data_IF_234887288178
#
_entry.id   IF_234887288178
#
_cell.length_a   1.000
_cell.length_b   1.000
_cell.length_c   1.000
_cell.angle_alpha   90.00
_cell.angle_beta   90.00
_cell.angle_gamma   90.00
#
_symmetry.space_group_name_H-M   'P 1'
#
loop_
_entity.id
_entity.type
_entity.pdbx_description
1 polymer ?
#
# COMPACT_ATOMS: atom_id res chain seq x y z
N UNK A 1 30.27 35.76 25.98
CA UNK A 1 29.29 34.78 25.96
C UNK A 1 29.60 34.07 24.63
N UNK A 2 30.32 32.88 24.81
CA UNK A 2 30.99 31.87 23.74
C UNK A 2 31.26 29.80 24.00
N UNK A 3 30.58 29.93 24.96
CA UNK A 3 31.14 28.33 25.46
C UNK A 3 30.03 27.30 25.55
N UNK A 4 29.37 27.91 26.38
CA UNK A 4 27.64 27.31 26.90
C UNK A 4 26.78 26.79 25.37
N UNK A 5 27.10 27.79 24.64
CA UNK A 5 26.08 27.92 23.35
C UNK A 5 26.38 26.82 22.26
N UNK A 6 27.32 26.57 21.87
CA UNK A 6 28.31 25.54 21.23
C UNK A 6 27.77 24.36 21.59
N UNK A 7 27.36 23.98 22.69
CA UNK A 7 27.60 22.59 23.71
C UNK A 7 26.17 22.20 23.39
N UNK A 8 25.34 23.61 23.67
CA UNK A 8 23.65 23.07 23.70
C UNK A 8 23.48 22.40 22.11
N UNK A 9 24.03 23.51 21.10
CA UNK A 9 23.81 23.18 19.43
C UNK A 9 23.96 21.73 18.98
N UNK A 10 25.44 21.32 19.34
CA UNK A 10 26.29 19.79 18.97
C UNK A 10 24.93 18.93 19.51
N UNK A 11 24.84 19.37 20.97
CA UNK A 11 23.60 17.70 21.46
C UNK A 11 22.21 18.07 20.86
N UNK A 12 21.21 19.24 21.15
CA UNK A 12 20.38 19.24 19.77
C UNK A 12 20.51 18.65 18.39
N UNK A 13 22.07 18.99 17.57
CA UNK A 13 22.43 18.63 16.36
C UNK A 13 22.14 16.74 16.30
N UNK A 14 23.04 16.44 17.52
CA UNK A 14 22.57 14.95 17.67
C UNK A 14 21.47 14.27 17.56
N UNK A 15 20.95 14.73 18.71
CA UNK A 15 19.26 14.25 19.10
C UNK A 15 18.45 14.17 17.48
N UNK A 16 18.70 15.38 16.76
CA UNK A 16 17.72 15.18 15.49
C UNK A 16 18.14 14.34 14.47
N UNK A 17 19.74 14.29 14.81
CA UNK A 17 20.22 12.82 13.75
C UNK A 17 19.77 11.72 14.30
N UNK A 18 19.85 11.50 15.92
CA UNK A 18 18.99 10.03 16.62
C UNK A 18 17.50 10.01 15.97
N UNK A 19 17.40 11.01 15.93
CA UNK A 19 15.74 10.78 15.52
C UNK A 19 14.86 10.32 14.20
N UNK A 20 16.14 11.45 13.54
CA UNK A 20 15.77 10.55 12.29
C UNK A 20 16.53 9.07 12.01
N UNK A 21 17.16 8.53 12.39
CA UNK A 21 17.74 7.16 12.47
C UNK A 21 16.57 6.68 12.63
N UNK A 22 16.12 6.73 13.90
CA UNK A 22 15.29 5.66 14.30
C UNK A 22 13.96 5.74 13.29
N UNK A 23 13.48 6.87 13.07
CA UNK A 23 12.30 7.08 12.04
C UNK A 23 12.89 6.00 10.98
N UNK A 24 13.97 6.21 10.12
CA UNK A 24 14.10 5.77 9.27
C UNK A 24 14.46 4.06 9.40
N UNK A 25 15.14 3.93 10.85
CA UNK A 25 14.81 2.27 11.20
C UNK A 25 13.46 1.88 10.78
N UNK A 26 12.41 2.51 11.40
CA UNK A 26 11.04 1.72 11.73
C UNK A 26 10.51 1.97 10.70
N UNK A 27 10.61 2.87 9.36
CA UNK A 27 9.82 3.04 8.18
C UNK A 27 10.39 2.23 6.95
N UNK A 28 11.70 1.41 7.58
CA UNK A 28 11.94 0.72 6.67
C UNK A 28 12.33 -0.45 6.66
N UNK A 29 12.22 -1.41 7.73
CA UNK A 29 12.47 -2.27 8.30
C UNK A 29 12.95 -3.75 7.66
N UNK A 30 11.70 -3.78 7.23
CA UNK A 30 11.41 -5.11 6.07
C UNK A 30 11.82 -4.58 4.48
N UNK A 31 12.41 -3.56 4.40
CA UNK A 31 13.07 -3.03 2.90
C UNK A 31 14.53 -3.21 2.87
N UNK A 32 15.39 -3.52 3.78
CA UNK A 32 16.98 -4.06 3.61
C UNK A 32 18.04 -2.65 3.37
N UNK A 33 17.37 -1.28 3.46
CA UNK A 33 18.05 -0.16 3.45
C UNK A 33 19.25 -0.49 4.18
N UNK A 34 20.30 -0.05 3.67
CA UNK A 34 21.68 0.56 4.57
C UNK A 34 21.77 1.82 4.85
N UNK A 35 21.67 2.97 6.15
CA UNK A 35 21.85 4.04 6.31
C UNK A 35 23.17 4.21 7.08
N UNK A 36 23.93 3.45 6.77
CA UNK A 36 25.22 3.71 7.51
C UNK A 36 26.27 4.75 7.07
N UNK A 37 25.80 5.78 6.26
CA UNK A 37 26.02 6.76 5.33
C UNK A 37 25.16 7.83 5.43
N UNK A 38 24.49 7.77 6.41
CA UNK A 38 23.38 8.96 6.48
C UNK A 38 24.03 10.22 7.84
N UNK A 39 24.20 11.14 6.94
CA UNK A 39 24.55 12.02 7.66
C UNK A 39 23.34 13.23 7.56
N UNK A 40 22.79 13.56 8.98
CA UNK A 40 21.66 14.73 9.03
C UNK A 40 22.23 15.31 10.20
N UNK A 41 22.69 16.52 9.54
CA UNK A 41 22.87 17.50 10.25
C UNK A 41 22.06 18.93 10.27
N UNK A 42 21.44 19.39 9.18
CA UNK A 42 20.41 20.11 8.71
C UNK A 42 19.17 20.19 8.68
N UNK A 43 18.30 20.63 7.66
CA UNK A 43 16.69 20.82 7.76
C UNK A 43 16.36 19.60 6.75
N UNK A 44 15.22 18.99 7.07
CA UNK A 44 14.61 18.24 6.04
C UNK A 44 14.87 17.98 4.94
N UNK A 45 15.20 19.32 3.96
CA UNK A 45 15.46 19.58 2.82
C UNK A 45 16.71 19.02 2.18
N UNK A 46 17.61 18.92 2.97
CA UNK A 46 18.71 18.41 3.11
C UNK A 46 19.23 17.22 2.12
N UNK A 47 20.30 16.74 1.38
CA UNK A 47 20.22 15.45 0.81
C UNK A 47 20.84 14.53 1.66
N UNK A 48 20.47 13.19 2.14
CA UNK A 48 21.48 12.13 2.33
C UNK A 48 21.23 11.32 1.05
N UNK A 49 22.37 10.49 1.95
CA UNK A 49 23.01 9.37 1.05
C UNK A 49 22.31 7.91 1.87
N UNK A 50 21.59 6.87 1.24
CA UNK A 50 21.08 5.92 1.62
C UNK A 50 21.42 4.72 0.80
N UNK A 51 21.79 3.53 0.73
CA UNK A 51 21.93 2.33 0.16
C UNK A 51 21.20 1.49 0.40
N UNK A 52 20.34 1.64 -1.34
CA UNK A 52 18.98 0.53 -1.45
C UNK A 52 19.15 -0.28 -2.56
N UNK A 53 18.60 -1.93 -1.77
CA UNK A 53 19.10 -3.25 -2.33
C UNK A 53 18.58 -3.40 -3.83
N UNK A 54 18.24 -2.44 -4.33
CA UNK A 54 18.16 -2.85 -6.02
C UNK A 54 18.97 -1.07 -6.75
N UNK A 55 19.49 -0.40 -5.93
CA UNK A 55 20.20 0.16 -6.79
C UNK A 55 21.26 1.13 -6.31
N UNK A 56 21.23 0.41 -5.37
CA UNK A 56 22.87 0.74 -4.85
C UNK A 56 22.94 1.89 -3.92
N UNK A 57 24.12 2.64 -3.71
CA UNK A 57 23.80 4.45 -3.45
C UNK A 57 23.25 5.27 -3.74
N UNK A 58 22.42 5.93 -3.11
CA UNK A 58 21.83 7.18 -4.12
C UNK A 58 21.55 8.17 -2.98
N UNK A 59 21.28 8.94 -3.56
CA UNK A 59 21.40 10.53 -3.08
C UNK A 59 19.33 10.67 -2.97
N UNK A 60 18.98 10.93 -1.89
CA UNK A 60 17.35 11.39 -1.60
C UNK A 60 17.36 12.65 -0.55
N UNK A 61 15.99 13.58 -0.59
CA UNK A 61 16.01 14.13 0.12
C UNK A 61 15.30 13.75 1.76
N UNK A 62 16.08 14.39 2.51
CA UNK A 62 15.54 13.75 4.11
C UNK A 62 14.03 13.90 4.67
N UNK A 63 13.30 15.18 3.89
CA UNK A 63 11.49 15.14 3.56
C UNK A 63 11.04 13.67 2.99
N UNK A 64 11.69 13.42 2.15
CA UNK A 64 11.33 12.29 1.35
C UNK A 64 11.36 11.19 1.95
N UNK A 65 12.48 10.73 2.30
CA UNK A 65 12.90 9.42 3.10
C UNK A 65 11.63 9.20 4.95
N UNK A 66 11.69 10.76 5.37
CA UNK A 66 11.10 10.34 6.24
C UNK A 66 9.44 10.51 5.76
N UNK A 67 8.46 10.62 4.77
CA UNK A 67 7.48 10.45 3.89
C UNK A 67 7.56 8.96 3.18
N UNK A 68 8.08 7.97 3.88
CA UNK A 68 8.08 6.55 2.91
C UNK A 68 8.65 6.70 1.65
N UNK A 69 8.91 7.62 0.79
CA UNK A 69 8.87 7.52 -0.34
C UNK A 69 10.99 6.87 -1.03
N UNK A 70 11.31 6.60 0.12
CA UNK A 70 12.59 5.89 0.05
C UNK A 70 13.73 6.36 -0.93
N UNK A 71 14.18 5.18 -1.74
CA UNK A 71 14.85 5.60 -3.15
C UNK A 71 14.64 6.40 -4.66
N UNK A 72 14.99 7.43 -4.33
CA UNK A 72 14.94 8.76 -5.82
C UNK A 72 14.93 7.12 -7.39
N UNK A 73 16.00 6.16 -7.19
CA UNK A 73 16.17 5.61 -8.57
C UNK A 73 14.79 4.18 -8.22
N UNK A 74 14.17 4.24 -7.19
CA UNK A 74 13.19 3.03 -7.34
C UNK A 74 11.72 4.28 -7.45
N UNK A 75 11.94 5.00 -7.41
CA UNK A 75 10.71 6.06 -7.62
C UNK A 75 10.94 6.63 -9.08
N UNK A 76 12.17 6.91 -9.44
CA UNK A 76 11.88 7.19 -11.39
C UNK A 76 11.68 5.96 -11.85
N UNK A 77 12.08 5.07 -11.46
CA UNK A 77 11.29 3.74 -11.92
C UNK A 77 9.97 3.22 -11.55
N UNK A 78 9.81 4.24 -10.57
CA UNK A 78 7.92 4.56 -10.49
C UNK A 78 7.01 5.11 -11.51
N UNK A 79 7.86 5.98 -11.99
CA UNK A 79 7.11 6.37 -13.27
C UNK A 79 6.96 5.37 -14.30
N UNK A 80 7.69 4.38 -13.88
CA UNK A 80 7.64 3.14 -15.25
C UNK A 80 6.84 2.07 -14.35
N UNK A 81 6.94 2.04 -12.99
CA UNK A 81 5.93 1.20 -12.03
C UNK A 81 4.42 2.18 -11.70
N UNK A 82 3.37 2.39 -12.86
CA UNK A 82 2.59 2.41 -11.75
C UNK A 82 2.23 1.95 -10.96
N UNK A 83 1.64 2.38 -9.41
CA UNK A 83 1.51 1.59 -8.62
C UNK A 83 0.00 0.49 -9.14
N UNK A 84 -0.32 -0.80 -8.63
CA UNK A 84 -1.54 -1.55 -8.65
C UNK A 84 -2.37 -0.87 -7.56
N UNK A 85 -3.73 -1.13 -7.65
CA UNK A 85 -4.69 -1.10 -6.74
C UNK A 85 -5.18 -2.40 -6.33
N UNK A 86 -5.52 -2.97 -5.37
CA UNK A 86 -5.69 -4.54 -4.83
C UNK A 86 -7.25 -3.93 -5.00
N UNK A 87 -8.58 -4.50 -5.17
CA UNK A 87 -10.17 -4.09 -4.80
C UNK A 87 -10.78 -5.80 -4.52
N UNK A 88 -11.53 -5.54 -3.43
CA UNK A 88 -12.44 -6.16 -3.06
C UNK A 88 -13.67 -5.44 -3.61
N UNK A 89 -14.30 -6.38 -4.52
CA UNK A 89 -16.24 -5.47 -4.89
C UNK A 89 -17.11 -6.90 -4.54
N UNK A 90 -18.23 -6.63 -4.10
CA UNK A 90 -19.49 -7.11 -3.68
C UNK A 90 -20.42 -6.69 -5.19
N UNK A 91 -20.46 -8.24 -5.65
CA UNK A 91 -21.14 -8.26 -7.08
C UNK A 91 -22.43 -8.62 -7.08
N UNK A 92 -23.48 -8.01 -8.09
CA UNK A 92 -25.19 -8.43 -7.61
C UNK A 92 -26.10 -7.91 -8.48
N UNK A 93 -27.06 -9.14 -8.52
CA UNK A 93 -28.35 -9.27 -9.43
C UNK A 93 -29.31 -9.14 -9.02
N UNK A 94 -30.87 -9.49 -8.93
CA UNK A 94 -31.91 -10.31 -8.81
C UNK A 94 -31.61 -11.02 -8.27
N UNK A 95 -30.18 -12.16 -8.90
CA UNK A 95 -30.84 -13.62 -8.45
C UNK A 95 -29.39 -14.12 -8.11
N UNK A 96 -28.55 -13.36 -7.94
CA UNK A 96 -27.35 -14.48 -7.28
C UNK A 96 -26.54 -12.52 -6.65
N UNK A 97 -25.27 -13.01 -5.63
CA UNK A 97 -25.06 -12.30 -5.24
C UNK A 97 -23.38 -12.83 -4.92
N UNK A 98 -22.18 -12.34 -4.89
CA UNK A 98 -20.99 -13.24 -4.85
C UNK A 98 -19.87 -12.05 -4.36
N UNK A 99 -18.59 -12.31 -3.99
CA UNK A 99 -17.69 -11.20 -3.95
C UNK A 99 -16.63 -11.51 -5.35
N UNK A 100 -16.08 -10.17 -5.78
CA UNK A 100 -14.39 -10.38 -6.56
C UNK A 100 -13.65 -9.99 -5.95
N UNK A 101 -12.32 -10.18 -5.89
CA UNK A 101 -11.17 -9.71 -5.33
C UNK A 101 -9.97 -9.40 -6.70
N UNK A 102 -9.75 -8.75 -7.20
CA UNK A 102 -8.63 -8.31 -7.98
C UNK A 102 -7.57 -7.15 -8.00
N UNK A 103 -7.03 -7.57 -9.12
CA UNK A 103 -5.75 -5.94 -8.78
C UNK A 103 -6.02 -5.28 -10.31
N UNK A 104 -5.70 -3.71 -10.40
CA UNK A 104 -6.25 -3.12 -11.59
C UNK A 104 -4.91 -2.19 -11.51
N UNK A 105 -4.26 -1.78 -12.46
CA UNK A 105 -3.55 -0.45 -12.75
C UNK A 105 -4.04 1.30 -13.20
N UNK A 106 -5.25 0.63 -13.35
CA UNK A 106 -6.35 1.57 -13.60
C UNK A 106 -7.84 2.06 -12.97
N UNK A 107 -8.47 3.21 -13.03
CA UNK A 107 -9.57 3.27 -11.83
C UNK A 107 -10.42 1.82 -12.07
N UNK A 108 -11.10 1.91 -11.30
CA UNK A 108 -12.82 0.83 -11.33
C UNK A 108 -13.26 0.91 -12.55
N UNK A 109 -13.66 2.20 -12.83
CA UNK A 109 -14.72 2.59 -14.23
C UNK A 109 -14.10 2.02 -15.28
N UNK A 110 -13.00 2.14 -15.16
CA UNK A 110 -11.72 2.39 -16.05
C UNK A 110 -12.03 0.58 -16.64
N UNK A 111 -11.35 -0.14 -15.53
CA UNK A 111 -11.23 -1.95 -15.81
C UNK A 111 -12.81 -2.79 -15.79
N UNK A 112 -14.07 -1.79 -15.43
CA UNK A 112 -15.29 -2.03 -15.68
C UNK A 112 -15.99 -0.88 -16.12
N UNK A 113 -15.48 -0.97 -17.53
CA UNK A 113 -16.25 0.26 -18.55
C UNK A 113 -17.91 -0.18 -18.61
N UNK A 114 -18.32 -1.27 -18.99
CA UNK A 114 -19.30 -1.57 -19.41
C UNK A 114 -19.56 -2.65 -18.78
N UNK A 115 -21.11 -3.31 -19.37
CA UNK A 115 -21.79 -4.73 -18.66
C UNK A 115 -21.09 -5.79 -19.28
N UNK A 116 -20.67 -5.71 -20.23
CA UNK A 116 -19.63 -7.14 -21.04
C UNK A 116 -18.76 -7.15 -20.39
N UNK A 117 -17.94 -6.50 -19.69
CA UNK A 117 -16.83 -6.54 -18.81
C UNK A 117 -17.20 -7.01 -17.38
N UNK A 118 -18.71 -6.89 -16.56
CA UNK A 118 -18.82 -7.29 -15.33
C UNK A 118 -20.27 -6.97 -15.77
N UNK A 119 -20.82 -8.01 -15.77
CA UNK A 119 -22.61 -8.07 -16.40
C UNK A 119 -23.52 -8.01 -14.97
N UNK A 120 -23.23 -7.45 -13.62
CA UNK A 120 -23.62 -7.15 -11.98
C UNK A 120 -22.95 -5.84 -11.55
N UNK A 121 -24.55 -5.27 -11.12
CA UNK A 121 -24.05 -4.28 -10.23
C UNK A 121 -23.08 -4.53 -8.83
N UNK A 122 -21.97 -3.23 -8.78
CA UNK A 122 -20.95 -3.85 -7.60
C UNK A 122 -20.82 -2.51 -6.98
N UNK A 123 -20.48 -3.12 -5.60
CA UNK A 123 -20.23 -2.04 -4.55
C UNK A 123 -18.86 -2.30 -3.91
N UNK A 124 -18.01 -1.28 -4.02
CA UNK A 124 -16.32 -1.42 -3.87
C UNK A 124 -16.63 -1.35 -2.36
N UNK A 125 -16.13 -2.81 -1.45
CA UNK A 125 -15.77 -2.77 -0.43
C UNK A 125 -14.03 -2.49 0.08
N UNK A 126 -13.45 -2.63 -0.85
CA UNK A 126 -12.07 -1.91 -0.02
C UNK A 126 -11.50 -1.54 -1.48
N UNK A 127 -10.70 -0.93 -1.12
CA UNK A 127 -9.26 -0.56 -2.54
C UNK A 127 -8.32 -0.11 -1.62
N UNK A 128 -6.92 -0.28 -1.98
CA UNK A 128 -5.88 -0.36 -1.52
C UNK A 128 -4.74 -0.05 -2.65
N UNK A 129 -3.71 1.02 -2.87
CA UNK A 129 -3.30 0.89 -3.53
C UNK A 129 -1.75 0.61 -3.04
N UNK A 130 -1.13 0.09 -3.58
CA UNK A 130 0.37 -0.61 -3.25
C UNK A 130 1.63 -1.09 -4.74
N UNK A 131 2.46 -1.54 -3.89
CA UNK A 131 3.40 -1.95 -4.76
C UNK A 131 3.16 -3.85 -5.96
N UNK A 132 3.04 -3.27 -7.31
CA UNK A 132 2.60 -4.36 -8.02
C UNK A 132 2.90 -5.70 -7.59
N UNK A 133 4.23 -5.84 -7.16
CA UNK A 133 4.53 -7.17 -6.89
C UNK A 133 4.43 -7.46 -5.32
N UNK A 134 3.65 -6.61 -4.33
CA UNK A 134 3.44 -7.05 -3.27
C UNK A 134 2.19 -7.16 -3.53
N UNK A 135 1.26 -6.30 -4.42
CA UNK A 135 0.25 -6.89 -4.37
C UNK A 135 -0.45 -8.11 -4.98
N UNK A 136 0.57 -8.52 -5.98
CA UNK A 136 0.13 -9.77 -6.57
C UNK A 136 0.30 -10.44 -5.12
N UNK A 137 1.31 -10.59 -4.89
CA UNK A 137 1.77 -11.63 -3.60
C UNK A 137 0.52 -12.04 -2.69
N UNK A 138 0.27 -10.30 -2.61
CA UNK A 138 -0.68 -10.77 -1.44
C UNK A 138 -2.50 -11.25 -2.31
N UNK A 139 -2.97 -10.91 -3.45
CA UNK A 139 -3.85 -11.65 -3.85
C UNK A 139 -3.63 -12.90 -4.32
N UNK A 140 -2.65 -13.08 -3.99
CA UNK A 140 -2.67 -14.90 -3.83
C UNK A 140 -2.38 -15.38 -2.84
N UNK A 141 -2.23 -14.95 -1.43
CA UNK A 141 -2.60 -14.95 -0.18
C UNK A 141 -4.25 -15.16 0.17
N UNK A 142 -5.10 -14.06 -0.59
CA UNK A 142 -6.16 -13.83 -0.41
C UNK A 142 -6.89 -15.11 -1.05
N UNK A 143 -6.60 -15.40 -2.41
CA UNK A 143 -7.44 -16.58 -2.90
C UNK A 143 -6.74 -17.60 -2.74
N UNK A 144 -5.79 -17.96 -1.88
CA UNK A 144 -5.68 -19.31 -1.02
C UNK A 144 -6.42 -19.18 -0.18
N UNK A 145 -6.32 -18.23 0.71
CA UNK A 145 -7.10 -18.09 2.53
C UNK A 145 -8.93 -18.74 1.80
N UNK A 146 -9.27 -17.96 0.52
CA UNK A 146 -10.66 -18.29 0.33
C UNK A 146 -11.07 -19.06 -0.69
N UNK A 147 -9.81 -20.13 -1.06
CA UNK A 147 -10.80 -21.00 -1.84
C UNK A 147 -11.49 -22.28 -1.94
N UNK A 148 -11.70 -22.07 -0.59
CA UNK A 148 -13.22 -23.29 -0.19
C UNK A 148 -14.34 -22.51 -0.67
N UNK A 149 -14.53 -21.21 -0.75
CA UNK A 149 -15.56 -20.29 -0.64
C UNK A 149 -15.66 -19.84 -2.13
N UNK A 150 -14.76 -20.50 -3.40
CA UNK A 150 -14.67 -20.09 -4.52
C UNK A 150 -16.13 -20.28 -5.32
N UNK A 151 -16.38 -19.52 -5.95
CA UNK A 151 -18.04 -19.20 -6.05
C UNK A 151 -17.78 -19.14 -8.00
N UNK A 152 -19.06 -19.80 -8.55
CA UNK A 152 -18.57 -19.75 -10.11
C UNK A 152 -20.17 -18.50 -10.36
N UNK A 153 -19.97 -17.27 -10.97
CA UNK A 153 -21.08 -16.50 -11.20
C UNK A 153 -22.54 -17.64 -12.32
N UNK A 154 -23.46 -16.85 -12.63
CA UNK A 154 -24.28 -17.50 -13.20
C UNK A 154 -24.09 -16.79 -14.78
N UNK A 155 -23.79 -15.41 -15.34
CA UNK A 155 -23.19 -14.67 -16.27
C UNK A 155 -21.85 -14.74 -16.23
N UNK A 156 -21.61 -15.27 -17.46
CA UNK A 156 -19.91 -15.37 -17.73
C UNK A 156 -19.36 -13.99 -18.08
N UNK A 157 -18.26 -13.70 -17.55
CA UNK A 157 -17.38 -12.91 -17.62
C UNK A 157 -15.98 -12.70 -17.22
N UNK A 158 -15.23 -11.75 -18.08
CA UNK A 158 -13.62 -12.12 -18.18
C UNK A 158 -13.02 -11.82 -16.60
N UNK A 159 -12.47 -12.97 -15.93
CA UNK A 159 -11.84 -12.76 -14.53
C UNK A 159 -12.90 -13.55 -13.27
N UNK A 160 -14.06 -14.28 -13.97
CA UNK A 160 -14.51 -14.70 -12.84
C UNK A 160 -14.26 -15.75 -12.05
N UNK A 161 -13.09 -16.40 -12.67
CA UNK A 161 -12.54 -17.22 -11.49
C UNK A 161 -12.00 -16.64 -10.08
N UNK A 162 -12.13 -15.67 -9.86
CA UNK A 162 -11.84 -14.55 -8.82
C UNK A 162 -12.59 -14.18 -7.94
N UNK A 163 -13.83 -15.01 -8.29
CA UNK A 163 -15.18 -14.95 -7.51
C UNK A 163 -15.38 -15.69 -6.04
N UNK A 164 -16.32 -15.36 -4.80
CA UNK A 164 -16.12 -15.69 -3.84
C UNK A 164 -17.54 -15.51 -3.01
N UNK A 165 -17.90 -16.33 -2.76
CA UNK A 165 -19.18 -16.94 -1.61
C UNK A 165 -19.07 -16.02 -0.53
N UNK A 166 -18.15 -16.08 0.32
CA UNK A 166 -17.99 -15.34 1.04
C UNK A 166 -16.35 -14.81 1.59
N UNK A 167 -16.19 -13.70 2.10
CA UNK A 167 -14.81 -13.46 2.73
C UNK A 167 -14.69 -12.76 3.96
N UNK A 168 -15.75 -13.48 4.96
CA UNK A 168 -15.42 -12.93 6.51
C UNK A 168 -14.22 -13.45 6.98
N UNK A 169 -13.60 -14.65 6.60
CA UNK A 169 -12.07 -15.31 7.05
C UNK A 169 -11.42 -13.86 6.77
N UNK A 170 -11.02 -13.13 5.81
CA UNK A 170 -10.35 -12.60 5.47
C UNK A 170 -10.36 -11.28 5.97
N UNK A 171 -11.84 -10.72 5.95
CA UNK A 171 -12.36 -9.78 6.68
C UNK A 171 -11.77 -9.31 7.91
N UNK A 172 -12.25 -10.50 8.74
CA UNK A 172 -11.91 -10.21 10.44
C UNK A 172 -9.85 -10.35 10.57
N UNK A 173 -9.75 -11.09 9.48
CA UNK A 173 -7.91 -11.23 9.76
C UNK A 173 -6.93 -9.83 9.25
N UNK A 174 -7.58 -9.19 8.30
CA UNK A 174 -6.78 -8.05 7.69
C UNK A 174 -7.53 -6.51 7.98
N UNK A 175 -8.57 -6.55 8.85
CA UNK A 175 -9.90 -5.74 8.78
C UNK A 175 -9.65 -4.97 7.55
N UNK A 176 -10.37 -5.32 6.28
CA UNK A 176 -10.52 -4.84 5.63
C UNK A 176 -11.45 -3.34 5.34
N UNK A 177 -12.56 -3.63 6.55
CA UNK A 177 -13.30 -2.81 6.61
C UNK A 177 -12.64 -1.46 7.71
N UNK A 178 -12.50 -1.94 8.52
CA UNK A 178 -12.32 -0.80 9.76
C UNK A 178 -11.32 0.54 9.50
N UNK A 179 -10.43 0.13 8.03
CA UNK A 179 -9.60 1.50 7.92
C UNK A 179 -10.61 2.50 7.19
N UNK A 180 -12.05 2.05 6.89
CA UNK A 180 -13.47 3.07 6.58
C UNK A 180 -14.58 2.84 7.09
N UNK A 181 -14.53 3.61 8.32
CA UNK A 181 -15.65 3.17 9.69
C UNK A 181 -16.94 2.26 8.82
N UNK A 182 -16.78 1.45 9.50
CA UNK A 182 -18.08 0.72 8.67
C UNK A 182 -19.07 0.58 10.14
N UNK A 183 -18.64 1.83 11.12
CA UNK A 183 -19.80 2.20 11.99
C UNK A 183 -21.30 2.67 11.31
N UNK A 184 -21.15 2.99 9.99
CA UNK A 184 -21.79 4.06 9.18
C UNK A 184 -23.61 2.74 8.79
N UNK A 185 -23.17 1.34 8.62
CA UNK A 185 -24.20 0.51 8.29
C UNK A 185 -24.75 -0.29 9.27
N UNK A 186 -24.86 0.27 10.37
CA UNK A 186 -25.94 -0.37 11.41
C UNK A 186 -27.05 0.38 11.88
N UNK A 187 -28.03 -0.11 11.14
CA UNK A 187 -28.98 0.78 11.34
C UNK A 187 -30.08 1.86 10.10
N UNK A 188 -30.44 1.26 9.08
CA UNK A 188 -31.75 1.55 8.98
C UNK A 188 -32.88 0.54 8.84
N UNK A 189 -33.51 0.81 10.11
CA UNK A 189 -34.69 -0.10 10.20
C UNK A 189 -35.63 0.25 9.06
#
# INVERSE_FOLDING_TARGET
MTVRNNTCVATAMQRRHQNFMKLLELTYEDFNYDFSRVVFDKDVDSTVQIKCPKHGWVNTRAKKLLAGRGCTACNDLSLMDQGAMIYIIRCYNEQEEFYKIGITTKSLETRFPDISSLPYKFDVLSLQNGDRKKLYKFEKVLLALLRKYRYKPKKEFCGHTECFSNIEIIRHRFNIFDAFGVDSFKRAV
#
